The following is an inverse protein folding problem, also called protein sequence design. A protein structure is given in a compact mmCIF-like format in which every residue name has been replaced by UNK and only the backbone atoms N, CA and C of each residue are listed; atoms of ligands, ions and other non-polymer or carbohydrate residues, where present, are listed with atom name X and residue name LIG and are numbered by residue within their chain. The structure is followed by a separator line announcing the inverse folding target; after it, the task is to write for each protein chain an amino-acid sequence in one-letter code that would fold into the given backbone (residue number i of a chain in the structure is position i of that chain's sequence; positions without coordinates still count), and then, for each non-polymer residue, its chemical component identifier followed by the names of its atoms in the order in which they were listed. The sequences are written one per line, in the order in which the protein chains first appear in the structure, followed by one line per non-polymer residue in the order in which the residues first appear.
data_IF_112294420652
#
_entry.id   IF_112294420652
#
_cell.length_a   1.000
_cell.length_b   1.000
_cell.length_c   1.000
_cell.angle_alpha   90.00
_cell.angle_beta   90.00
_cell.angle_gamma   90.00
#
_symmetry.space_group_name_H-M   'P 1'
#
loop_
_entity.id
_entity.type
_entity.pdbx_description
1 polymer ?
#
# COMPACT_ATOMS: atom_id res chain seq x y z
N UNK A 1 -35.73 1.79 -50.39
CA UNK A 1 -35.99 1.12 -49.27
C UNK A 1 -34.60 1.08 -48.70
N UNK A 2 -34.06 1.96 -47.79
CA UNK A 2 -32.80 2.01 -47.19
C UNK A 2 -32.50 2.48 -45.61
N UNK A 3 -33.84 2.69 -44.71
CA UNK A 3 -34.47 3.22 -43.43
C UNK A 3 -34.74 2.34 -42.84
N UNK A 4 -35.22 1.14 -43.36
CA UNK A 4 -35.44 0.16 -42.36
C UNK A 4 -34.50 -1.19 -41.56
N UNK A 5 -33.39 -0.92 -42.29
CA UNK A 5 -32.18 -1.23 -41.65
C UNK A 5 -31.24 -0.90 -40.93
N UNK A 6 -31.13 0.58 -40.57
CA UNK A 6 -30.84 1.28 -39.65
C UNK A 6 -31.43 1.63 -38.39
N UNK A 7 -32.54 1.37 -38.65
CA UNK A 7 -33.51 1.36 -37.37
C UNK A 7 -33.12 -0.11 -36.32
N UNK A 8 -32.89 -0.82 -37.18
CA UNK A 8 -32.61 -2.51 -36.51
C UNK A 8 -31.53 -2.36 -35.79
N UNK A 9 -30.54 -1.62 -36.51
CA UNK A 9 -29.02 -1.94 -35.67
C UNK A 9 -29.47 -1.01 -34.63
N UNK A 10 -29.96 0.17 -34.76
CA UNK A 10 -29.55 1.02 -33.92
C UNK A 10 -30.35 0.45 -32.65
N UNK A 11 -31.61 -0.21 -32.63
CA UNK A 11 -32.46 -0.79 -31.90
C UNK A 11 -31.65 -1.96 -31.47
N UNK A 12 -30.65 -2.81 -32.20
CA UNK A 12 -30.01 -3.39 -31.34
C UNK A 12 -28.80 -2.80 -31.21
N UNK A 13 -27.92 -1.68 -30.91
CA UNK A 13 -27.11 -1.47 -30.12
C UNK A 13 -28.01 -1.00 -28.80
N UNK A 14 -28.82 -0.33 -28.91
CA UNK A 14 -28.99 0.22 -27.61
C UNK A 14 -29.67 -0.81 -26.43
N UNK A 15 -30.46 -1.96 -26.76
CA UNK A 15 -30.80 -2.89 -26.28
C UNK A 15 -29.38 -3.97 -25.57
N UNK A 16 -28.53 -3.59 -26.41
CA UNK A 16 -26.87 -4.35 -25.77
C UNK A 16 -26.61 -3.36 -24.60
N UNK A 17 -26.52 -2.03 -25.05
CA UNK A 17 -26.30 -1.24 -24.23
C UNK A 17 -26.78 -0.75 -22.80
N UNK A 18 -28.08 -1.22 -23.05
CA UNK A 18 -29.23 -1.04 -21.67
C UNK A 18 -29.09 -2.80 -21.24
N UNK A 19 -28.65 -3.89 -21.76
CA UNK A 19 -28.41 -4.96 -21.35
C UNK A 19 -26.97 -5.08 -20.79
N UNK A 20 -25.76 -4.40 -20.80
CA UNK A 20 -24.43 -4.25 -20.05
C UNK A 20 -24.62 -3.28 -18.91
N UNK A 21 -25.76 -2.23 -19.08
CA UNK A 21 -25.54 -1.29 -18.06
C UNK A 21 -26.68 -2.28 -16.91
N UNK A 22 -27.89 -3.06 -17.60
CA UNK A 22 -28.35 -3.97 -16.26
C UNK A 22 -27.26 -4.85 -15.84
N UNK A 23 -26.77 -5.83 -16.68
CA UNK A 23 -25.61 -6.79 -15.81
C UNK A 23 -24.60 -5.45 -14.68
N UNK A 24 -23.86 -4.69 -14.71
CA UNK A 24 -23.07 -4.15 -14.30
C UNK A 24 -24.14 -3.61 -12.96
N UNK A 25 -24.87 -2.78 -13.37
CA UNK A 25 -25.97 -2.18 -12.11
C UNK A 25 -26.24 -3.98 -11.32
N UNK A 26 -26.42 -4.86 -11.75
CA UNK A 26 -27.17 -6.25 -10.89
C UNK A 26 -25.74 -6.66 -9.61
N UNK A 27 -24.49 -6.68 -10.01
CA UNK A 27 -23.44 -7.25 -9.13
C UNK A 27 -23.79 -6.04 -7.39
N UNK A 28 -24.14 -5.46 -7.63
CA UNK A 28 -25.04 -4.99 -5.87
C UNK A 28 -26.25 -5.42 -5.64
N UNK A 29 -25.98 -6.89 -5.27
CA UNK A 29 -26.49 -7.32 -3.87
C UNK A 29 -25.69 -8.51 -3.16
N UNK A 30 -25.80 -8.10 -2.23
CA UNK A 30 -25.55 -8.97 -0.72
C UNK A 30 -24.51 -9.62 0.07
N UNK A 31 -23.45 -9.12 0.30
CA UNK A 31 -22.94 -9.51 1.52
C UNK A 31 -23.34 -8.31 2.73
N UNK A 32 -24.03 -9.58 3.32
CA UNK A 32 -24.18 -8.74 4.42
C UNK A 32 -23.58 -8.60 5.47
N UNK A 33 -22.29 -8.72 5.86
CA UNK A 33 -21.54 -7.75 7.08
C UNK A 33 -21.33 -6.99 7.15
N UNK A 34 -22.32 -6.20 8.38
CA UNK A 34 -21.72 -4.73 9.12
C UNK A 34 -20.78 -4.39 9.48
N UNK A 35 -20.70 -3.01 9.35
CA UNK A 35 -19.55 -2.40 9.81
C UNK A 35 -18.81 -1.86 8.47
N UNK A 36 -18.22 -0.41 8.24
CA UNK A 36 -17.57 0.40 7.22
C UNK A 36 -17.88 0.85 6.14
N UNK A 37 -18.89 1.35 6.03
CA UNK A 37 -19.21 2.65 5.13
C UNK A 37 -19.64 3.66 6.01
N UNK A 38 -18.17 4.00 6.79
CA UNK A 38 -17.80 6.18 7.15
C UNK A 38 -17.16 6.74 5.93
N UNK A 39 -18.26 7.40 5.18
CA UNK A 39 -18.06 8.20 4.45
C UNK A 39 -16.80 9.35 5.37
N UNK A 40 -15.73 9.80 3.97
CA UNK A 40 -15.00 10.93 4.59
C UNK A 40 -15.17 11.92 5.67
N UNK A 41 -14.73 11.67 6.89
CA UNK A 41 -14.58 12.33 7.85
C UNK A 41 -12.91 12.14 8.65
N UNK A 42 -12.06 12.77 7.75
CA UNK A 42 -10.71 13.16 7.95
C UNK A 42 -10.38 13.64 9.20
N UNK A 43 -10.98 13.10 10.41
CA UNK A 43 -11.06 13.12 11.81
C UNK A 43 -10.88 12.17 12.91
N UNK A 44 -10.58 11.57 12.20
CA UNK A 44 -10.44 9.77 13.21
C UNK A 44 -8.92 10.07 13.85
N UNK A 45 -8.85 10.34 14.95
CA UNK A 45 -7.48 10.37 15.32
C UNK A 45 -6.51 9.48 15.31
N UNK A 46 -5.11 9.41 15.27
CA UNK A 46 -4.38 8.49 15.07
C UNK A 46 -4.06 7.53 16.57
N UNK A 47 -5.12 7.84 17.90
CA UNK A 47 -4.93 7.17 18.66
C UNK A 47 -6.10 5.91 18.83
N UNK A 48 -6.89 6.22 18.06
CA UNK A 48 -8.21 4.92 18.20
C UNK A 48 -8.00 3.97 17.23
N UNK A 49 -7.35 4.17 15.99
CA UNK A 49 -6.69 2.83 15.26
C UNK A 49 -5.94 1.94 16.02
N UNK A 50 -6.48 0.22 15.34
CA UNK A 50 -5.72 -0.54 15.83
C UNK A 50 -4.14 -0.67 14.87
N UNK A 51 -3.53 -1.39 15.46
CA UNK A 51 -1.99 -1.56 15.09
C UNK A 51 -2.15 -1.69 13.87
N UNK A 52 -2.98 -2.96 14.09
CA UNK A 52 -2.84 -3.50 12.74
C UNK A 52 -2.94 -2.37 11.33
N UNK A 53 -4.24 -2.05 11.41
CA UNK A 53 -5.05 -1.05 10.50
C UNK A 53 -3.75 -0.18 10.35
N UNK A 54 -3.47 0.62 11.37
CA UNK A 54 -2.21 1.60 11.17
C UNK A 54 -1.19 1.26 10.20
N UNK A 55 -0.76 0.27 10.78
CA UNK A 55 0.79 -0.82 9.57
C UNK A 55 -0.29 -0.47 8.60
N UNK A 56 -1.18 -0.97 7.93
CA UNK A 56 -1.70 -0.77 6.39
C UNK A 56 -1.94 0.19 6.33
N UNK A 57 -2.47 1.36 7.16
CA UNK A 57 -2.80 2.84 6.30
C UNK A 57 -1.16 2.86 5.82
N UNK A 58 -0.29 3.40 6.65
CA UNK A 58 1.37 3.68 6.71
C UNK A 58 1.85 2.81 5.44
N UNK A 59 1.55 1.43 5.47
CA UNK A 59 2.16 0.68 3.93
C UNK A 59 1.49 0.98 3.12
N UNK A 60 0.31 1.64 2.94
CA UNK A 60 -0.59 2.46 1.72
C UNK A 60 -0.30 3.86 1.16
N UNK A 61 0.15 4.59 2.47
CA UNK A 61 -0.03 6.12 2.64
C UNK A 61 1.54 6.46 1.67
N UNK A 62 2.66 5.75 2.06
CA UNK A 62 3.83 5.74 1.50
C UNK A 62 4.31 4.87 0.46
N UNK A 63 5.01 5.32 -0.55
CA UNK A 63 5.76 4.34 -1.20
C UNK A 63 6.93 3.30 -0.79
N UNK A 64 7.74 4.10 0.10
CA UNK A 64 8.88 3.34 0.63
C UNK A 64 8.26 3.70 2.91
N UNK A 65 8.30 2.54 3.00
CA UNK A 65 7.73 2.81 4.16
C UNK A 65 8.45 1.78 5.11
N UNK A 66 9.60 2.23 6.61
CA UNK A 66 10.31 1.54 7.42
C UNK A 66 9.93 1.63 8.76
N UNK A 67 9.71 0.86 9.43
CA UNK A 67 9.55 0.53 10.29
C UNK A 67 10.75 0.36 11.15
N UNK A 68 11.41 1.29 11.93
CA UNK A 68 12.89 0.91 12.83
C UNK A 68 12.67 0.96 13.84
N UNK A 69 13.74 1.01 14.77
CA UNK A 69 14.34 1.83 15.87
C UNK A 69 15.52 2.39 15.93
N UNK A 70 15.76 3.77 16.46
CA UNK A 70 16.71 4.83 16.55
C UNK A 70 18.02 3.89 16.86
N UNK A 71 18.05 3.02 17.80
CA UNK A 71 19.43 2.46 18.36
C UNK A 71 20.03 1.13 17.67
N UNK A 72 19.05 1.22 16.33
CA UNK A 72 19.32 -0.34 15.63
C UNK A 72 20.36 0.20 14.68
N UNK A 73 21.07 -1.25 14.13
CA UNK A 73 22.58 -0.67 13.65
C UNK A 73 21.57 -1.97 12.36
N UNK A 74 21.01 -2.38 12.44
CA UNK A 74 20.58 -3.11 10.53
C UNK A 74 19.36 -1.93 10.37
N UNK A 75 18.77 -1.08 11.24
CA UNK A 75 17.35 -0.34 10.93
C UNK A 75 18.22 0.99 10.11
N UNK A 76 19.81 1.47 11.40
CA UNK A 76 20.54 2.02 10.50
C UNK A 76 21.06 1.99 8.76
N UNK A 77 21.31 0.76 8.91
CA UNK A 77 22.10 0.32 7.39
C UNK A 77 21.08 0.25 6.52
N UNK A 78 19.52 0.15 6.43
CA UNK A 78 18.55 0.40 5.84
C UNK A 78 18.24 1.54 5.46
N UNK A 79 18.24 2.48 6.13
CA UNK A 79 17.93 4.03 6.39
C UNK A 79 19.24 4.67 5.61
N UNK A 80 20.44 4.35 5.72
CA UNK A 80 21.65 4.70 4.77
C UNK A 80 21.90 4.41 3.48
N UNK A 81 21.13 2.83 2.86
CA UNK A 81 20.62 2.62 1.90
C UNK A 81 20.06 3.57 1.10
N UNK A 82 19.26 3.56 1.71
CA UNK A 82 17.83 4.23 1.17
C UNK A 82 17.93 5.71 0.98
N UNK A 83 18.93 6.38 1.59
CA UNK A 83 18.88 8.13 1.43
C UNK A 83 20.09 8.01 0.67
N UNK A 84 20.17 7.25 -0.16
CA UNK A 84 21.41 7.61 -1.77
C UNK A 84 20.18 7.43 -2.63
N UNK A 85 18.84 7.43 -2.42
CA UNK A 85 18.41 7.73 -3.45
C UNK A 85 16.83 8.96 -3.36
N UNK A 86 16.90 9.80 -4.12
CA UNK A 86 16.24 11.33 -3.79
C UNK A 86 14.42 10.56 -3.72
N UNK A 87 13.86 10.38 -2.38
CA UNK A 87 12.54 9.57 -2.22
C UNK A 87 11.57 10.76 -1.70
N UNK A 88 12.48 12.00 -1.33
CA UNK A 88 11.35 13.05 -1.14
C UNK A 88 10.18 12.40 -0.21
N UNK A 89 8.89 12.95 -0.68
CA UNK A 89 7.56 12.75 0.48
C UNK A 89 7.31 11.22 0.01
N UNK A 90 7.95 10.69 -0.56
CA UNK A 90 7.76 8.57 -1.02
C UNK A 90 8.10 7.83 -0.12
N UNK A 91 9.38 8.80 1.02
CA UNK A 91 9.98 7.75 2.08
C UNK A 91 8.93 8.08 3.60
N UNK A 92 8.87 7.20 4.36
CA UNK A 92 8.70 7.60 5.50
C UNK A 92 9.42 6.28 6.71
N UNK A 93 9.42 6.82 7.92
CA UNK A 93 10.34 5.83 8.74
C UNK A 93 9.49 6.28 10.31
N UNK A 94 8.91 5.46 10.81
CA UNK A 94 8.44 5.08 12.09
C UNK A 94 9.15 4.35 13.10
N UNK A 95 9.47 5.17 14.00
CA UNK A 95 10.95 4.72 15.16
C UNK A 95 9.62 4.18 16.01
N UNK A 96 10.07 3.12 16.05
CA UNK A 96 9.14 2.21 17.57
C UNK A 96 9.61 2.11 18.50
N UNK A 97 10.57 2.33 19.09
CA UNK A 97 10.97 2.92 20.58
C UNK A 97 10.37 4.37 20.70
N UNK A 98 10.36 5.20 20.03
CA UNK A 98 9.41 6.21 20.45
C UNK A 98 8.38 6.00 20.85
N UNK A 99 7.57 5.04 20.31
CA UNK A 99 6.25 4.37 20.73
C UNK A 99 6.23 3.16 21.74
N UNK A 100 6.96 3.62 22.93
CA UNK A 100 7.05 2.36 24.54
C UNK A 100 5.87 1.62 24.57
N UNK A 101 4.74 1.92 24.77
CA UNK A 101 3.06 1.79 25.04
C UNK A 101 2.78 0.94 23.38
N UNK A 102 3.24 0.56 22.50
CA UNK A 102 2.64 0.14 21.47
C UNK A 102 3.70 -0.74 20.55
N UNK A 103 5.09 -0.41 20.66
CA UNK A 103 6.21 -0.70 20.12
C UNK A 103 6.11 -2.49 20.17
N UNK A 104 5.75 -2.98 21.38
CA UNK A 104 5.69 -4.84 20.83
C UNK A 104 4.08 -5.22 20.40
N UNK A 105 3.14 -4.39 20.38
CA UNK A 105 2.01 -4.56 19.61
C UNK A 105 2.61 -4.22 17.90
N UNK A 106 3.15 -3.44 17.39
CA UNK A 106 3.52 -3.33 15.94
C UNK A 106 4.53 -4.19 15.87
N UNK A 107 5.70 -4.92 16.58
CA UNK A 107 6.20 -5.93 16.14
C UNK A 107 5.61 -7.27 15.73
N UNK A 108 4.77 -7.43 16.57
CA UNK A 108 3.86 -8.67 16.40
C UNK A 108 3.22 -8.71 15.52
N UNK A 109 2.57 -7.61 14.91
CA UNK A 109 1.32 -7.15 13.78
C UNK A 109 2.52 -7.78 12.64
N UNK A 110 3.74 -6.71 12.73
CA UNK A 110 4.36 -7.15 11.55
C UNK A 110 5.18 -8.58 11.55
N UNK A 111 5.05 -9.32 12.40
CA UNK A 111 5.73 -10.70 12.49
C UNK A 111 4.54 -11.65 11.87
N UNK A 112 3.25 -11.36 12.39
CA UNK A 112 2.18 -12.14 11.20
C UNK A 112 2.23 -11.55 10.03
N UNK A 113 2.64 -10.41 9.40
CA UNK A 113 2.39 -10.02 8.01
C UNK A 113 3.10 -10.19 7.17
N UNK A 114 4.82 -10.48 7.62
CA UNK A 114 5.89 -9.98 7.09
C UNK A 114 6.67 -11.96 7.58
N UNK A 115 6.50 -12.34 8.58
CA UNK A 115 6.82 -13.90 9.32
C UNK A 115 7.93 -13.58 10.26
N UNK A 116 8.42 -12.06 10.56
CA UNK A 116 9.71 -11.55 11.44
C UNK A 116 9.14 -10.72 12.23
N UNK A 117 9.51 -9.97 13.56
CA UNK A 117 9.26 -9.21 14.39
C UNK A 117 10.16 -8.13 14.13
N UNK A 118 11.63 -8.56 14.17
CA UNK A 118 12.40 -7.48 13.71
C UNK A 118 12.83 -6.40 13.22
N UNK A 119 12.99 -5.58 13.73
CA UNK A 119 13.33 -4.47 12.72
C UNK A 119 14.86 -4.37 12.48
N UNK A 120 14.44 -3.49 10.81
CA UNK A 120 14.10 -2.77 10.20
C UNK A 120 12.90 -3.84 9.44
N UNK A 121 11.87 -3.49 9.59
CA UNK A 121 10.77 -4.24 8.26
C UNK A 121 10.94 -3.15 6.82
N UNK A 122 10.79 -3.33 5.73
CA UNK A 122 10.99 -2.51 5.25
C UNK A 122 10.32 -2.86 3.93
N UNK A 123 8.84 -1.59 3.51
CA UNK A 123 8.25 -1.76 2.56
C UNK A 123 8.32 -1.04 1.46
N UNK A 124 8.23 -1.27 -0.17
CA UNK A 124 8.39 -0.74 -1.15
C UNK A 124 7.00 -0.87 -1.91
N UNK A 125 5.73 -0.44 -2.06
CA UNK A 125 4.87 -0.10 -2.76
C UNK A 125 4.07 -1.69 -2.57
N UNK A 126 4.07 -1.37 -0.64
CA UNK A 126 2.79 -2.05 0.12
C UNK A 126 3.83 -3.51 -0.05
N UNK A 127 5.09 -3.68 -0.08
CA UNK A 127 5.36 -5.56 -0.44
C UNK A 127 6.42 -5.33 0.84
N UNK A 128 6.28 -6.21 1.82
CA UNK A 128 7.42 -6.31 2.57
C UNK A 128 8.72 -6.88 2.32
N UNK A 129 9.87 -6.11 1.64
CA UNK A 129 11.40 -6.37 1.05
C UNK A 129 12.72 -7.28 1.93
N UNK A 130 11.71 -7.33 3.31
CA UNK A 130 12.84 -7.63 4.59
C UNK A 130 13.54 -6.53 5.33
N UNK A 131 14.53 -7.49 5.71
CA UNK A 131 15.26 -6.40 6.77
C UNK A 131 16.33 -5.45 5.89
N UNK A 132 17.43 -5.18 7.11
CA UNK A 132 18.75 -4.30 6.43
C UNK A 132 19.38 -5.22 5.73
N UNK A 133 19.94 -6.65 6.07
CA UNK A 133 20.19 -6.93 5.00
C UNK A 133 19.88 -7.50 3.59
N UNK A 134 18.78 -7.38 3.62
CA UNK A 134 17.70 -7.84 2.63
C UNK A 134 18.09 -6.23 1.67
N UNK A 135 17.68 -5.33 2.50
CA UNK A 135 17.87 -4.34 1.74
C UNK A 135 19.21 -3.89 0.84
N UNK A 136 20.12 -4.55 1.97
CA UNK A 136 21.75 -4.38 1.25
C UNK A 136 21.93 -5.63 0.33
N UNK A 137 21.66 -7.13 -0.03
CA UNK A 137 21.27 -7.33 -1.04
C UNK A 137 20.78 -7.07 -2.19
N UNK A 138 19.55 -6.26 -1.84
CA UNK A 138 18.77 -5.86 -3.23
C UNK A 138 19.44 -4.48 -3.97
N UNK A 139 20.23 -4.15 -3.14
CA UNK A 139 21.37 -2.79 -3.65
C UNK A 139 22.23 -3.17 -4.36
N UNK A 140 23.02 -4.35 -3.77
CA UNK A 140 23.87 -4.72 -4.58
C UNK A 140 24.05 -5.15 -5.47
N UNK A 141 22.70 -5.97 -5.38
CA UNK A 141 22.34 -6.93 -6.72
C UNK A 141 21.66 -5.75 -8.25
N UNK A 142 21.53 -4.35 -7.68
CA UNK A 142 20.91 -3.53 -8.50
C UNK A 142 19.46 -3.69 -8.86
N UNK A 143 18.64 -4.35 -7.93
CA UNK A 143 17.02 -4.29 -8.00
C UNK A 143 16.85 -3.63 -7.27
N UNK A 144 17.28 -3.01 -6.35
CA UNK A 144 16.68 -1.94 -5.00
C UNK A 144 16.09 -0.67 -5.96
N UNK A 145 16.87 -0.45 -6.97
CA UNK A 145 17.06 0.98 -8.00
C UNK A 145 15.31 0.40 -8.89
N UNK A 146 15.49 -0.80 -9.33
CA UNK A 146 14.16 -1.26 -10.06
C UNK A 146 12.90 -1.64 -9.65
N UNK A 147 13.16 -1.85 -8.08
CA UNK A 147 12.01 -1.56 -6.92
C UNK A 147 11.13 -0.26 -6.58
N UNK A 148 12.40 0.50 -6.45
CA UNK A 148 12.04 1.78 -6.24
C UNK A 148 11.53 2.60 -7.47
N UNK A 149 11.49 2.68 -8.75
CA UNK A 149 11.44 2.90 -10.01
C UNK A 149 9.93 2.88 -10.00
N UNK A 150 9.72 1.06 -10.24
CA UNK A 150 8.37 0.16 -10.26
C UNK A 150 7.41 0.64 -9.19
N UNK A 151 7.83 1.37 -7.80
CA UNK A 151 6.88 2.27 -6.84
C UNK A 151 6.55 3.40 -7.07
N UNK A 152 7.22 4.00 -8.41
CA UNK A 152 7.03 5.32 -8.49
C UNK A 152 7.94 6.78 -7.16
N UNK A 153 8.49 5.93 -6.57
CA UNK A 153 8.94 6.31 -5.26
C UNK A 153 10.40 7.17 -5.57
N UNK A 154 11.16 7.10 -6.78
CA UNK A 154 12.23 7.54 -7.32
C UNK A 154 11.50 7.96 -8.91
N UNK A 155 11.68 9.44 -9.61
CA UNK A 155 11.62 9.53 -10.81
C UNK A 155 13.03 9.66 -11.95
N UNK A 156 13.02 8.94 -12.90
CA UNK A 156 13.98 9.63 -13.84
C UNK A 156 14.20 11.31 -14.12
N UNK A 157 14.66 11.62 -14.41
CA UNK A 157 14.69 13.71 -14.55
C UNK A 157 14.86 13.89 -15.61
#
# INVERSE_FOLDING_TARGET
MRVKECICLMLFILIFFIIVIYIFARSDTKINMGSIWSSSDSSLSSSDLSVADHIQQLIHKYPVMVFSKSYCPYSSKAKNILSKYKLDKNYHVLELDQLPSRADQYQNELGKLTGAQTVPRVFINGKCIGGGDDTMALEKRGDLERLLREAKAIVDL
#
